data_IF_029548760312
#
_entry.id   IF_029548760312
#
_cell.length_a   1.000
_cell.length_b   1.000
_cell.length_c   1.000
_cell.angle_alpha   90.00
_cell.angle_beta   90.00
_cell.angle_gamma   90.00
#
_symmetry.space_group_name_H-M   'P 1'
#
loop_
_entity.id
_entity.type
_entity.pdbx_description
1 polymer ?
#
# COMPACT_ATOMS: atom_id res chain seq x y z
N UNK A 1 -11.59 -2.20 -4.00
CA UNK A 1 -12.31 -1.87 -2.50
C UNK A 1 -12.45 -3.38 -2.56
N UNK A 2 -11.94 -4.15 -0.96
CA UNK A 2 -12.24 -5.48 -0.88
C UNK A 2 -13.91 -5.55 -0.40
N UNK A 3 -14.07 -5.69 1.34
CA UNK A 3 -14.94 -5.64 1.71
C UNK A 3 -15.98 -5.04 1.70
N UNK A 4 -15.81 -3.90 0.89
CA UNK A 4 -16.85 -2.99 0.05
C UNK A 4 -17.42 -3.24 -1.25
N UNK A 5 -17.57 -4.81 -1.55
CA UNK A 5 -17.79 -5.30 -2.41
C UNK A 5 -16.71 -5.66 -3.38
N UNK A 6 -15.55 -6.05 -3.55
CA UNK A 6 -15.08 -6.41 -4.56
C UNK A 6 -14.94 -5.30 -6.08
N UNK A 7 -15.08 -3.61 -6.10
CA UNK A 7 -15.19 -2.84 -6.80
C UNK A 7 -13.73 -2.53 -6.50
N UNK A 8 -13.42 -2.80 -8.64
CA UNK A 8 -12.42 -1.98 -8.91
C UNK A 8 -12.46 -0.58 -9.75
N UNK A 9 -11.25 -0.12 -8.64
CA UNK A 9 -11.21 1.45 -9.37
C UNK A 9 -10.72 1.75 -10.69
N UNK A 10 -11.53 2.28 -11.18
CA UNK A 10 -11.00 2.54 -12.75
C UNK A 10 -9.41 3.26 -12.72
N UNK A 11 -8.73 2.80 -13.75
CA UNK A 11 -7.17 2.96 -13.84
C UNK A 11 -6.90 4.46 -14.20
N UNK A 12 -8.06 5.35 -14.99
CA UNK A 12 -8.18 6.65 -15.38
C UNK A 12 -7.91 7.32 -13.67
N UNK A 13 -8.70 6.91 -12.98
CA UNK A 13 -9.15 7.53 -11.38
C UNK A 13 -8.07 7.26 -10.31
N UNK A 14 -7.48 6.43 -10.57
CA UNK A 14 -5.73 6.24 -9.73
C UNK A 14 -4.72 7.33 -10.57
N UNK A 15 -4.57 7.05 -11.53
CA UNK A 15 -3.99 8.21 -12.23
C UNK A 15 -4.21 9.47 -11.95
N UNK A 16 -5.15 9.66 -12.05
CA UNK A 16 -5.70 11.23 -11.68
C UNK A 16 -5.61 11.56 -10.19
N UNK A 17 -5.91 10.29 -9.26
CA UNK A 17 -5.19 10.45 -7.79
C UNK A 17 -4.26 11.14 -7.74
N UNK A 18 -3.11 10.20 -8.53
CA UNK A 18 -1.26 10.12 -8.48
C UNK A 18 -0.77 11.90 -8.48
N UNK A 19 -1.47 11.97 -9.64
CA UNK A 19 -0.96 13.55 -10.48
C UNK A 19 -1.54 14.78 -9.04
N UNK A 20 -2.89 14.03 -8.76
CA UNK A 20 -3.25 15.18 -7.74
C UNK A 20 -2.40 15.00 -6.34
N UNK A 21 -2.02 14.05 -6.27
CA UNK A 21 -1.01 14.07 -4.71
C UNK A 21 0.15 14.94 -4.98
N UNK A 22 0.78 14.56 -5.79
CA UNK A 22 2.18 15.09 -6.79
C UNK A 22 2.04 16.46 -6.60
N UNK A 23 0.90 16.88 -6.52
CA UNK A 23 0.95 18.54 -7.11
C UNK A 23 1.04 19.12 -5.96
N UNK A 24 0.08 18.63 -5.02
CA UNK A 24 -0.20 19.16 -3.84
C UNK A 24 0.57 18.15 -2.27
N UNK A 25 1.70 17.56 -2.61
CA UNK A 25 2.84 17.21 -1.60
C UNK A 25 2.18 16.61 -0.77
N UNK A 26 0.87 15.56 -1.40
CA UNK A 26 -0.01 15.02 -0.26
C UNK A 26 0.68 12.92 -0.84
N UNK A 27 0.93 12.75 0.46
CA UNK A 27 1.43 10.89 0.17
C UNK A 27 0.10 10.41 -0.42
N UNK A 28 0.45 9.31 -1.31
CA UNK A 28 -0.56 8.13 -1.58
C UNK A 28 -0.13 7.13 -1.23
N UNK A 29 -1.07 6.03 -0.32
CA UNK A 29 -1.29 5.45 0.01
C UNK A 29 -1.88 3.98 -0.62
N UNK A 30 -1.33 3.05 -0.77
CA UNK A 30 -2.16 1.71 -2.32
C UNK A 30 -2.25 0.90 -0.55
N UNK A 31 -3.54 0.50 -0.10
CA UNK A 31 -3.88 -0.27 0.26
C UNK A 31 -3.80 -1.75 -0.27
N UNK A 32 -3.23 -2.48 -0.38
CA UNK A 32 -2.59 -3.80 -1.06
C UNK A 32 -3.05 -5.53 -0.18
N UNK A 33 -3.70 -4.75 1.21
CA UNK A 33 -4.02 -5.65 1.91
C UNK A 33 -4.38 -7.39 1.25
N UNK A 34 -5.59 -7.31 0.65
CA UNK A 34 -6.17 -7.86 0.14
C UNK A 34 -5.21 -8.17 -1.29
N UNK A 35 -5.16 -7.13 -2.27
CA UNK A 35 -4.90 -6.87 -3.80
C UNK A 35 -3.66 -7.88 -3.97
N UNK A 36 -2.57 -7.45 -3.26
CA UNK A 36 -1.32 -7.65 -3.46
C UNK A 36 -1.07 -9.38 -3.14
N UNK A 37 0.52 -9.58 -3.68
CA UNK A 37 1.02 -10.64 -3.81
C UNK A 37 -0.06 -11.53 -4.70
N UNK A 38 -0.01 -11.17 -5.59
CA UNK A 38 -0.48 -11.91 -6.70
C UNK A 38 -2.10 -11.99 -6.74
N UNK A 39 -2.54 -11.73 -6.09
CA UNK A 39 -4.19 -11.65 -5.57
C UNK A 39 -4.77 -11.40 -7.21
N UNK A 40 -4.44 -10.22 -8.07
CA UNK A 40 -5.15 -9.59 -9.37
C UNK A 40 -4.42 -10.20 -10.40
N UNK A 41 -3.67 -11.12 -10.14
CA UNK A 41 -2.36 -11.20 -11.75
C UNK A 41 -1.57 -10.37 -11.66
N UNK A 42 -1.60 -9.78 -11.01
CA UNK A 42 0.15 -8.81 -10.83
C UNK A 42 0.47 -9.01 -9.54
N UNK A 43 1.93 -8.69 -8.93
CA UNK A 43 2.22 -8.27 -8.05
C UNK A 43 1.66 -7.73 -6.83
N UNK A 44 1.24 -6.32 -7.19
CA UNK A 44 0.00 -5.40 -6.80
C UNK A 44 -1.05 -4.85 -7.46
N UNK A 45 -2.19 -4.93 -7.23
CA UNK A 45 -2.84 -4.03 -7.75
C UNK A 45 -2.97 -2.97 -8.36
N UNK A 46 -2.59 -2.06 -7.72
CA UNK A 46 -2.34 -0.76 -8.35
C UNK A 46 -0.99 -0.53 -9.95
N UNK A 47 -0.28 -1.93 -9.80
CA UNK A 47 0.27 -2.07 -10.86
C UNK A 47 -0.39 -1.94 -12.26
N UNK A 48 -2.06 -2.40 -12.02
CA UNK A 48 -2.62 -2.18 -13.13
C UNK A 48 -3.22 -1.03 -13.72
N UNK A 49 -3.20 0.27 -13.02
CA UNK A 49 -3.08 1.53 -13.24
C UNK A 49 -1.59 2.29 -13.69
N UNK A 50 -0.36 1.23 -13.63
CA UNK A 50 0.57 2.36 -13.79
C UNK A 50 1.15 3.25 -13.11
N UNK A 51 0.39 3.44 -11.72
CA UNK A 51 0.70 4.39 -10.66
C UNK A 51 1.50 3.43 -9.50
N UNK A 52 2.75 4.53 -9.45
CA UNK A 52 3.73 4.28 -8.12
C UNK A 52 2.94 5.30 -6.79
N UNK A 53 2.45 4.33 -5.47
CA UNK A 53 2.46 5.13 -4.57
C UNK A 53 3.99 5.43 -3.50
N UNK A 54 3.39 6.04 -2.93
CA UNK A 54 4.42 6.56 -1.74
C UNK A 54 4.45 6.18 -0.85
N UNK A 55 3.69 5.11 -0.26
CA UNK A 55 3.46 4.05 1.08
C UNK A 55 2.48 2.55 0.21
N UNK A 56 2.97 1.70 0.64
CA UNK A 56 2.05 0.40 0.40
C UNK A 56 1.82 0.09 1.98
N UNK A 57 0.57 -0.18 2.10
CA UNK A 57 0.06 -1.12 2.95
C UNK A 57 -0.15 -2.63 3.10
N UNK A 58 0.19 -3.66 3.36
CA UNK A 58 0.67 -5.00 2.71
C UNK A 58 0.26 -6.19 4.01
N UNK A 59 -0.11 -6.94 3.88
CA UNK A 59 -0.40 -8.51 5.12
C UNK A 59 -0.97 -9.38 4.39
N UNK A 60 -2.33 -10.23 4.99
CA UNK A 60 -2.56 -11.52 4.60
C UNK A 60 -1.44 -12.44 3.69
N UNK A 61 -1.53 -12.47 2.18
CA UNK A 61 -0.96 -13.49 1.59
C UNK A 61 0.77 -12.81 1.78
N UNK A 62 1.35 -11.80 2.22
CA UNK A 62 2.66 -11.68 2.44
C UNK A 62 3.23 -12.92 2.95
N UNK A 63 3.03 -13.56 4.09
CA UNK A 63 2.96 -14.16 4.91
C UNK A 63 2.39 -15.98 4.68
N UNK A 64 1.78 -16.05 3.84
CA UNK A 64 0.96 -17.37 3.64
C UNK A 64 0.21 -17.98 4.66
N UNK A 65 -0.55 -17.73 5.66
CA UNK A 65 -0.94 -17.60 6.93
C UNK A 65 -0.28 -17.37 8.10
N UNK A 66 0.87 -16.71 7.96
CA UNK A 66 1.68 -16.48 9.27
C UNK A 66 1.15 -14.62 9.27
N UNK A 67 0.57 -14.59 10.92
CA UNK A 67 0.32 -13.52 11.09
C UNK A 67 1.33 -12.15 11.27
N UNK A 68 1.70 -11.28 9.51
CA UNK A 68 2.48 -10.67 9.30
C UNK A 68 1.95 -9.38 8.92
N UNK A 69 2.08 -8.18 8.72
CA UNK A 69 1.72 -6.66 8.19
C UNK A 69 2.90 -6.41 7.80
N UNK A 70 2.86 -5.28 6.90
CA UNK A 70 4.11 -4.28 6.85
C UNK A 70 3.52 -2.68 5.98
N UNK A 71 4.31 -1.64 6.11
CA UNK A 71 3.87 -0.97 5.98
C UNK A 71 5.11 -0.30 4.84
N UNK A 72 5.70 0.14 3.91
CA UNK A 72 6.50 -0.01 2.81
C UNK A 72 6.18 1.04 1.94
N UNK A 73 7.60 2.37 1.92
CA UNK A 73 7.30 3.54 1.66
C UNK A 73 8.83 4.33 0.78
N UNK A 74 8.55 5.05 0.35
CA UNK A 74 10.05 6.16 0.04
C UNK A 74 10.35 6.34 1.77
N UNK A 75 12.09 6.55 1.71
CA UNK A 75 13.04 6.62 2.64
C UNK A 75 12.33 7.96 3.38
N UNK A 76 11.96 8.98 2.94
CA UNK A 76 11.89 10.42 3.99
C UNK A 76 10.16 10.26 4.61
N UNK A 77 9.38 9.47 3.37
CA UNK A 77 8.28 9.07 4.31
C UNK A 77 8.22 8.11 5.85
N UNK A 78 9.38 6.86 5.49
CA UNK A 78 9.84 5.89 6.22
C UNK A 78 9.96 6.40 7.60
N UNK A 79 11.28 7.64 7.05
CA UNK A 79 11.87 8.51 8.31
C UNK A 79 11.14 9.45 9.54
N UNK A 80 9.82 9.70 8.90
CA UNK A 80 9.47 10.63 9.73
C UNK A 80 8.78 10.44 11.31
N UNK A 81 9.12 9.59 11.87
CA UNK A 81 8.79 9.06 13.19
C UNK A 81 10.36 9.41 13.70
N UNK A 82 10.62 9.75 14.78
CA UNK A 82 11.47 10.04 15.33
C UNK A 82 11.61 8.43 16.16
N UNK A 83 12.83 8.12 16.78
CA UNK A 83 13.08 6.81 17.58
C UNK A 83 11.95 6.69 18.53
N UNK A 84 11.43 5.33 18.34
CA UNK A 84 10.22 4.86 18.83
C UNK A 84 8.84 5.49 18.65
N UNK A 85 9.05 6.28 17.98
CA UNK A 85 8.09 7.17 17.04
C UNK A 85 7.25 5.69 16.19
N UNK A 86 7.57 4.46 16.08
CA UNK A 86 7.48 3.14 15.56
C UNK A 86 7.69 1.99 16.21
N UNK A 87 6.51 1.03 16.81
CA UNK A 87 7.14 -0.40 17.57
C UNK A 87 5.88 -0.96 17.42
N UNK A 88 6.45 -2.38 18.45
CA UNK A 88 5.22 -3.34 18.34
C UNK A 88 5.91 -4.69 19.58
N UNK A 89 5.39 -5.10 20.86
CA UNK A 89 6.31 -6.04 20.80
C UNK A 89 6.18 -7.57 20.20
N UNK A 90 5.61 -7.42 19.05
CA UNK A 90 5.47 -8.82 17.93
C UNK A 90 5.96 -8.31 16.90
N UNK A 91 6.37 -6.87 16.52
CA UNK A 91 6.41 -6.36 15.14
C UNK A 91 7.80 -6.98 14.60
N UNK A 92 7.54 -7.86 13.32
CA UNK A 92 8.64 -8.97 12.84
C UNK A 92 9.00 -9.77 12.95
N UNK A 93 8.22 -10.44 13.80
CA UNK A 93 8.68 -11.71 14.58
C UNK A 93 8.58 -13.39 13.39
#
# INVERSE_FOLDING_TARGET
QGEGGFVAAPPGFLRRLREICTREGIVLIADEVQTGYGRTGKMFGVEHAGVEPDLFVLAKSIAAGMPLGAVVGRAEVMDGPGPGGIGGTYGGN
#
